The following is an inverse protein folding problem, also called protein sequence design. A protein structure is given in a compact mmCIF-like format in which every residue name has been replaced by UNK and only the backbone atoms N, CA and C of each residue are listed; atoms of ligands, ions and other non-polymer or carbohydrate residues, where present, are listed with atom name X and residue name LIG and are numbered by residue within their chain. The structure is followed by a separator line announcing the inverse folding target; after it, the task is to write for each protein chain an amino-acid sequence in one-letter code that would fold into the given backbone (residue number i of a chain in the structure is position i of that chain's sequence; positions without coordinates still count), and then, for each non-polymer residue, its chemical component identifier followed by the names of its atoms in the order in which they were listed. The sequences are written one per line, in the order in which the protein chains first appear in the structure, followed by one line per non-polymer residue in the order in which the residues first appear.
data_IF_300415021264
#
_entry.id   IF_300415021264
#
_cell.length_a   1.000
_cell.length_b   1.000
_cell.length_c   1.000
_cell.angle_alpha   90.00
_cell.angle_beta   90.00
_cell.angle_gamma   90.00
#
_symmetry.space_group_name_H-M   'P 1'
#
loop_
_entity.id
_entity.type
_entity.pdbx_description
1 polymer ?
#
# COMPACT_ATOMS: atom_id res chain seq x y z
N UNK A 1 39.57 -16.61 -32.26
CA UNK A 1 39.13 -15.17 -32.31
C UNK A 1 37.89 -15.22 -30.73
N UNK A 2 37.41 -14.43 -30.52
CA UNK A 2 36.59 -14.33 -29.12
C UNK A 2 35.05 -14.37 -29.56
N UNK A 3 34.39 -15.62 -29.86
CA UNK A 3 32.66 -16.23 -29.91
C UNK A 3 32.04 -15.61 -29.25
N UNK A 4 32.88 -15.16 -27.83
CA UNK A 4 31.66 -14.98 -26.97
C UNK A 4 30.27 -14.11 -26.89
N UNK A 5 30.72 -13.11 -27.31
CA UNK A 5 29.78 -11.83 -27.27
C UNK A 5 28.58 -12.48 -28.45
N UNK A 6 28.97 -12.64 -29.85
CA UNK A 6 27.96 -13.14 -30.45
C UNK A 6 27.40 -14.29 -30.00
N UNK A 7 27.87 -15.08 -29.41
CA UNK A 7 26.82 -16.08 -28.99
C UNK A 7 25.88 -15.97 -27.47
N UNK A 8 26.12 -14.86 -27.20
CA UNK A 8 24.97 -14.02 -26.60
C UNK A 8 23.67 -13.67 -27.20
N UNK A 9 24.47 -12.67 -28.07
CA UNK A 9 23.73 -11.96 -29.13
C UNK A 9 22.66 -12.92 -30.04
N UNK A 10 22.75 -14.63 -30.14
CA UNK A 10 22.37 -15.69 -30.92
C UNK A 10 21.06 -15.57 -30.45
N UNK A 11 21.41 -15.98 -29.03
CA UNK A 11 20.61 -16.08 -27.94
C UNK A 11 18.85 -14.97 -27.56
N UNK A 12 19.55 -13.44 -27.90
CA UNK A 12 19.25 -12.60 -27.07
C UNK A 12 18.62 -11.57 -28.32
N UNK A 13 18.25 -12.08 -29.38
CA UNK A 13 18.04 -10.85 -30.62
C UNK A 13 17.49 -9.88 -30.08
N UNK A 14 16.40 -9.95 -29.35
CA UNK A 14 15.47 -8.81 -29.24
C UNK A 14 16.18 -7.16 -27.67
N UNK A 15 17.24 -7.49 -27.57
CA UNK A 15 18.44 -6.75 -26.71
C UNK A 15 19.52 -6.02 -27.54
N UNK A 16 19.37 -6.17 -28.95
CA UNK A 16 20.70 -5.92 -29.69
C UNK A 16 20.44 -4.25 -30.33
N UNK A 17 21.16 -3.55 -30.09
CA UNK A 17 21.35 -2.52 -30.67
C UNK A 17 21.39 -2.48 -32.50
N UNK A 18 21.42 -1.90 -33.26
CA UNK A 18 21.35 -1.79 -34.53
C UNK A 18 23.15 -1.76 -35.12
N UNK A 19 23.88 -1.24 -34.27
CA UNK A 19 25.15 -1.74 -34.51
C UNK A 19 25.64 -3.09 -34.08
N UNK A 20 24.91 -3.67 -32.71
CA UNK A 20 25.36 -4.93 -32.92
C UNK A 20 24.56 -5.92 -33.26
N UNK A 21 23.86 -5.81 -33.90
CA UNK A 21 22.66 -6.17 -35.39
C UNK A 21 23.73 -6.98 -36.88
N UNK A 22 24.55 -5.50 -37.32
CA UNK A 22 25.57 -5.45 -38.22
C UNK A 22 26.26 -6.11 -37.77
N UNK A 23 27.05 -6.13 -36.77
CA UNK A 23 28.74 -6.90 -36.13
C UNK A 23 28.26 -8.47 -35.95
N UNK A 24 27.54 -8.80 -35.52
CA UNK A 24 26.48 -10.03 -35.50
C UNK A 24 26.18 -10.68 -36.69
N UNK A 25 25.43 -10.04 -37.87
CA UNK A 25 25.80 -10.47 -39.34
C UNK A 25 26.50 -11.05 -39.96
N UNK A 26 27.83 -9.87 -39.98
CA UNK A 26 29.17 -9.73 -40.32
C UNK A 26 29.63 -10.83 -39.61
N UNK A 27 29.57 -11.30 -38.68
CA UNK A 27 30.45 -12.45 -38.16
C UNK A 27 29.43 -13.73 -38.56
N UNK A 28 28.44 -13.46 -38.89
CA UNK A 28 27.93 -15.01 -38.98
C UNK A 28 28.13 -15.44 -40.68
N UNK A 29 28.17 -14.35 -41.05
CA UNK A 29 28.76 -14.72 -42.56
C UNK A 29 30.50 -15.23 -42.69
N UNK A 30 31.02 -15.41 -41.54
CA UNK A 30 32.53 -15.61 -41.59
C UNK A 30 32.78 -16.66 -40.59
N UNK A 31 32.00 -16.56 -39.89
CA UNK A 31 31.85 -17.52 -38.87
C UNK A 31 31.47 -19.41 -38.95
N UNK A 32 31.79 -19.96 -39.20
CA UNK A 32 30.68 -21.75 -39.46
C UNK A 32 30.25 -21.55 -38.32
N UNK A 33 30.99 -21.46 -37.49
CA UNK A 33 30.45 -21.94 -35.64
C UNK A 33 29.45 -21.48 -35.37
N UNK A 34 29.48 -19.77 -35.30
CA UNK A 34 28.17 -19.00 -35.13
C UNK A 34 26.94 -19.78 -36.06
N UNK A 35 27.22 -19.61 -37.14
CA UNK A 35 26.24 -19.43 -38.25
C UNK A 35 25.26 -20.78 -38.10
N UNK A 36 26.19 -21.91 -38.06
CA UNK A 36 25.37 -23.05 -37.29
C UNK A 36 24.86 -23.02 -36.03
N UNK A 37 25.28 -22.30 -35.04
CA UNK A 37 24.40 -22.20 -33.38
C UNK A 37 23.01 -21.44 -33.95
N UNK A 38 23.68 -20.31 -34.72
CA UNK A 38 22.37 -19.23 -35.06
C UNK A 38 21.07 -20.44 -35.75
N UNK A 39 21.27 -20.83 -36.62
CA UNK A 39 20.44 -22.31 -37.07
C UNK A 39 20.12 -23.17 -36.22
N UNK A 40 20.62 -23.80 -35.66
CA UNK A 40 20.17 -24.79 -34.29
C UNK A 40 19.05 -23.61 -33.37
N UNK A 41 19.37 -22.75 -33.37
CA UNK A 41 18.89 -22.10 -32.42
C UNK A 41 17.34 -21.67 -32.63
N UNK A 42 17.56 -21.05 -34.23
CA UNK A 42 15.93 -20.67 -34.76
C UNK A 42 15.20 -21.97 -35.11
N UNK A 43 15.71 -23.21 -35.59
CA UNK A 43 15.21 -24.26 -35.66
C UNK A 43 14.23 -24.97 -34.03
N UNK A 44 15.37 -24.96 -33.07
CA UNK A 44 14.85 -24.71 -32.07
C UNK A 44 13.67 -23.84 -31.36
N UNK A 45 13.44 -22.39 -31.91
CA UNK A 45 12.31 -21.69 -31.48
C UNK A 45 11.55 -21.95 -32.52
N UNK A 46 11.54 -22.66 -34.08
CA UNK A 46 10.65 -22.89 -34.52
C UNK A 46 9.65 -24.34 -34.05
N UNK A 47 10.33 -25.00 -33.11
CA UNK A 47 9.83 -26.36 -32.83
C UNK A 47 9.43 -26.06 -31.68
N UNK A 48 9.46 -25.11 -30.51
CA UNK A 48 9.00 -24.86 -29.53
C UNK A 48 7.62 -23.85 -29.63
N UNK A 49 7.78 -22.60 -30.37
CA UNK A 49 6.82 -22.12 -30.62
C UNK A 49 5.91 -22.78 -31.55
N UNK A 50 6.15 -23.27 -32.76
CA UNK A 50 4.90 -23.99 -33.10
C UNK A 50 4.64 -25.53 -33.27
N UNK A 51 5.47 -26.05 -31.99
CA UNK A 51 4.99 -27.85 -31.47
C UNK A 51 4.78 -27.34 -30.09
N UNK A 52 3.68 -26.51 -30.03
CA UNK A 52 3.04 -27.03 -28.72
C UNK A 52 2.36 -27.64 -27.93
N UNK A 53 3.07 -29.16 -27.68
CA UNK A 53 2.63 -30.16 -27.08
C UNK A 53 2.16 -29.62 -25.42
N UNK A 54 1.16 -28.44 -25.52
CA UNK A 54 0.04 -28.36 -24.57
C UNK A 54 0.03 -29.62 -23.57
N UNK A 55 0.67 -29.80 -22.31
CA UNK A 55 0.10 -31.19 -21.38
C UNK A 55 -1.09 -30.64 -21.08
N UNK A 56 -2.29 -31.57 -21.32
CA UNK A 56 -2.92 -31.32 -20.95
C UNK A 56 -3.36 -31.19 -19.30
N UNK A 57 -4.25 -30.67 -19.22
CA UNK A 57 -3.99 -30.58 -17.68
C UNK A 57 -4.50 -31.65 -16.86
N UNK A 58 -4.51 -32.38 -16.08
CA UNK A 58 -5.15 -33.67 -15.43
C UNK A 58 -6.76 -33.55 -15.46
N UNK A 59 -7.45 -34.33 -16.07
CA UNK A 59 -8.81 -34.41 -15.86
C UNK A 59 -9.19 -33.64 -14.60
N UNK A 60 -9.79 -32.77 -14.54
CA UNK A 60 -11.16 -31.73 -13.37
C UNK A 60 -10.08 -30.99 -12.74
N UNK A 61 -8.98 -30.94 -13.20
CA UNK A 61 -8.18 -29.44 -12.84
C UNK A 61 -8.81 -27.95 -12.71
N UNK A 62 -9.86 -27.98 -13.91
CA UNK A 62 -10.59 -26.75 -13.78
C UNK A 62 -11.41 -26.90 -12.30
N UNK A 63 -12.11 -28.35 -11.83
CA UNK A 63 -12.73 -27.96 -11.01
C UNK A 63 -12.31 -28.32 -9.70
N UNK A 64 -11.24 -28.43 -9.74
CA UNK A 64 -10.01 -28.30 -8.54
C UNK A 64 -9.54 -27.48 -7.98
N UNK A 65 -9.35 -26.50 -9.10
CA UNK A 65 -8.90 -25.12 -9.00
C UNK A 65 -9.88 -23.93 -8.87
N UNK A 66 -10.92 -24.47 -9.21
CA UNK A 66 -12.22 -23.51 -8.83
C UNK A 66 -13.10 -23.54 -7.59
N UNK A 67 -12.52 -24.69 -6.84
CA UNK A 67 -12.92 -25.31 -5.59
C UNK A 67 -12.25 -24.46 -4.70
N UNK A 68 -10.64 -24.38 -4.71
CA UNK A 68 -9.50 -23.70 -4.15
C UNK A 68 -9.28 -22.32 -4.17
N UNK A 69 -10.47 -21.75 -4.76
CA UNK A 69 -10.07 -20.35 -5.38
C UNK A 69 -10.46 -18.99 -4.27
N UNK A 70 -11.56 -19.59 -3.66
CA UNK A 70 -11.36 -18.91 -2.73
C UNK A 70 -10.70 -18.60 -1.47
N UNK A 71 -10.41 -20.02 -0.93
CA UNK A 71 -9.40 -19.83 0.24
C UNK A 71 -8.07 -19.95 -0.21
N UNK A 72 -8.16 -19.76 -1.52
CA UNK A 72 -6.17 -19.21 -1.36
C UNK A 72 -6.16 -17.60 -1.90
N UNK A 73 -7.52 -16.89 -2.29
CA UNK A 73 -7.61 -15.59 -1.87
C UNK A 73 -7.78 -14.69 -0.75
N UNK A 74 -8.47 -15.86 -0.06
CA UNK A 74 -8.34 -15.33 1.31
C UNK A 74 -7.04 -15.42 2.26
N UNK A 75 -6.50 -16.70 1.77
CA UNK A 75 -5.08 -16.85 2.63
C UNK A 75 -3.92 -15.62 1.69
N UNK A 76 -4.15 -14.99 1.03
CA UNK A 76 -2.93 -14.20 0.15
C UNK A 76 -3.95 -12.71 0.85
N UNK A 77 -4.87 -12.59 0.60
CA UNK A 77 -5.40 -11.13 1.58
C UNK A 77 -5.27 -11.14 3.15
N UNK A 78 -4.80 -12.53 3.39
CA UNK A 78 -4.71 -12.26 4.97
C UNK A 78 -3.31 -12.10 5.11
N UNK A 79 -2.14 -12.93 4.22
CA UNK A 79 -0.88 -12.26 4.06
C UNK A 79 -0.37 -11.04 3.68
N UNK A 80 -1.31 -10.45 2.79
CA UNK A 80 -1.08 -9.24 2.34
C UNK A 80 -1.48 -8.21 3.58
N UNK A 81 -2.47 -8.27 4.36
CA UNK A 81 -3.11 -7.47 5.43
C UNK A 81 -1.99 -7.75 6.47
N UNK A 82 -1.34 -8.38 6.97
CA UNK A 82 -0.16 -8.74 7.56
C UNK A 82 0.77 -8.18 7.35
N UNK A 83 1.29 -8.36 5.71
CA UNK A 83 2.61 -7.80 5.53
C UNK A 83 2.67 -6.14 6.05
N UNK A 84 0.85 -5.43 5.02
CA UNK A 84 1.07 -4.26 5.24
C UNK A 84 0.92 -3.63 7.12
N UNK A 85 0.11 -4.31 7.61
CA UNK A 85 0.10 -3.91 9.25
C UNK A 85 1.60 -3.79 9.96
N UNK A 86 2.51 -4.78 9.50
CA UNK A 86 3.65 -5.17 10.20
C UNK A 86 4.73 -3.83 9.61
N UNK A 87 4.52 -3.65 8.17
CA UNK A 87 4.83 -2.60 7.54
C UNK A 87 4.54 -1.10 8.42
N UNK A 88 3.68 -0.84 8.80
CA UNK A 88 2.63 0.32 9.17
C UNK A 88 3.03 0.22 10.37
N UNK A 89 3.03 -0.81 11.60
CA UNK A 89 3.86 -1.12 13.02
C UNK A 89 5.01 -0.22 12.76
N UNK A 90 6.11 -1.50 11.77
CA UNK A 90 7.27 -0.61 12.01
C UNK A 90 8.11 0.61 11.25
N UNK A 91 6.92 1.30 10.49
CA UNK A 91 7.41 2.74 10.11
C UNK A 91 6.95 3.52 11.30
N UNK A 92 5.44 3.61 12.14
CA UNK A 92 5.57 4.33 13.34
C UNK A 92 6.18 3.70 14.57
N UNK A 93 6.95 2.86 14.37
CA UNK A 93 7.58 2.41 16.10
C UNK A 93 9.13 3.52 15.58
N UNK A 94 9.43 3.57 14.13
CA UNK A 94 10.88 4.03 13.36
C UNK A 94 10.80 5.46 13.71
N UNK A 95 9.43 6.12 13.14
CA UNK A 95 8.85 7.41 13.53
C UNK A 95 9.36 8.03 15.16
N UNK A 96 8.70 6.83 15.73
CA UNK A 96 8.58 7.21 17.48
C UNK A 96 9.86 6.86 17.78
N UNK A 97 10.72 6.07 18.08
CA UNK A 97 11.75 5.76 17.84
C UNK A 97 12.91 7.15 17.99
N UNK A 98 12.87 7.86 16.22
CA UNK A 98 13.62 8.52 16.13
C UNK A 98 13.36 10.01 16.61
N UNK A 99 11.62 10.59 16.96
CA UNK A 99 11.00 11.11 17.29
C UNK A 99 11.85 11.54 19.20
N UNK A 100 11.80 10.06 19.53
CA UNK A 100 11.89 9.95 21.28
C UNK A 100 13.79 10.49 20.76
N UNK A 101 14.67 9.75 20.01
CA UNK A 101 16.16 10.03 19.76
C UNK A 101 16.41 11.65 19.98
N UNK A 102 15.38 12.04 19.07
CA UNK A 102 16.14 13.82 18.45
C UNK A 102 15.36 14.20 20.17
N UNK A 103 14.56 13.83 20.54
CA UNK A 103 14.45 14.64 21.70
C UNK A 103 14.84 14.08 22.93
N UNK A 104 15.60 12.99 23.07
CA UNK A 104 16.48 12.97 24.18
C UNK A 104 17.88 13.72 23.75
N UNK A 105 18.13 13.75 22.85
CA UNK A 105 19.60 14.44 22.48
C UNK A 105 19.56 16.21 21.97
N UNK A 106 18.20 16.82 22.10
CA UNK A 106 17.61 17.80 21.89
C UNK A 106 17.50 18.67 23.55
N UNK A 107 16.08 18.12 23.97
CA UNK A 107 15.79 18.64 25.12
C UNK A 107 16.33 17.99 26.16
N UNK A 108 16.20 19.15 27.43
CA UNK A 108 16.99 18.41 28.87
C UNK A 108 15.75 17.98 29.27
N UNK A 109 15.23 16.92 30.18
CA UNK A 109 14.48 16.18 30.80
C UNK A 109 13.77 17.39 31.77
N UNK A 110 14.24 18.75 32.42
CA UNK A 110 13.58 20.26 33.21
C UNK A 110 12.52 21.06 31.74
N UNK A 111 13.06 20.69 30.62
CA UNK A 111 12.01 21.40 29.58
C UNK A 111 10.93 20.45 29.44
N UNK A 112 10.90 19.05 29.81
CA UNK A 112 9.69 18.36 29.34
C UNK A 112 8.77 18.43 30.62
N UNK A 113 9.53 18.69 32.24
CA UNK A 113 8.70 19.05 32.87
C UNK A 113 7.75 20.70 32.88
N UNK A 114 8.82 21.09 32.43
CA UNK A 114 8.38 22.89 32.17
C UNK A 114 7.07 22.82 31.16
N UNK A 115 7.45 22.08 30.04
CA UNK A 115 6.09 21.49 28.89
C UNK A 115 5.04 21.22 29.41
N UNK A 116 5.31 20.07 30.18
CA UNK A 116 3.85 19.62 30.99
C UNK A 116 3.41 20.43 32.13
N UNK A 117 4.07 20.91 32.57
CA UNK A 117 3.46 21.86 33.75
C UNK A 117 2.41 23.20 32.78
N UNK A 118 3.54 23.63 31.94
CA UNK A 118 2.78 24.84 30.76
C UNK A 118 1.21 24.21 30.07
N UNK A 119 1.58 23.46 29.62
CA UNK A 119 0.27 22.35 28.84
C UNK A 119 -0.75 22.41 29.70
N UNK A 120 -0.57 22.14 30.97
CA UNK A 120 -1.26 21.50 32.19
C UNK A 120 -2.16 22.98 32.73
N UNK A 121 -1.27 23.74 32.62
CA UNK A 121 -1.86 25.39 33.06
C UNK A 121 -2.56 26.27 32.00
N UNK A 122 -1.87 26.01 30.78
CA UNK A 122 -3.00 26.51 29.83
C UNK A 122 -4.27 25.83 29.74
N UNK A 123 -4.06 24.58 29.75
CA UNK A 123 -5.25 24.01 29.30
C UNK A 123 -6.10 24.18 30.25
N UNK A 124 -5.80 23.97 31.91
CA UNK A 124 -7.14 24.37 32.51
C UNK A 124 -7.40 26.04 32.45
N UNK A 125 -6.59 27.45 32.49
CA UNK A 125 -6.71 28.28 31.57
C UNK A 125 -7.79 28.61 30.51
N UNK A 126 -7.54 27.63 29.58
CA UNK A 126 -8.76 27.73 28.39
C UNK A 126 -9.66 27.03 28.74
N UNK A 127 -9.63 25.71 29.48
CA UNK A 127 -11.40 25.48 30.09
C UNK A 127 -11.47 26.57 31.06
N UNK A 128 -11.06 27.15 31.91
CA UNK A 128 -11.80 28.30 32.87
C UNK A 128 -12.14 29.60 31.73
N UNK A 129 -11.45 29.73 31.10
CA UNK A 129 -11.96 30.99 29.93
C UNK A 129 -13.32 30.40 29.23
N UNK A 130 -12.98 29.40 28.23
CA UNK A 130 -14.12 28.77 28.04
C UNK A 130 -15.19 28.70 28.76
N UNK A 131 -15.47 27.81 30.00
CA UNK A 131 -16.70 28.20 30.93
C UNK A 131 -16.72 29.28 31.11
N UNK A 132 -16.09 30.35 31.68
CA UNK A 132 -16.37 31.84 31.67
C UNK A 132 -16.98 32.57 30.25
N UNK A 133 -16.49 32.14 29.19
CA UNK A 133 -17.07 32.85 27.73
C UNK A 133 -18.79 32.20 28.09
N UNK A 134 -18.84 30.76 28.03
CA UNK A 134 -20.15 29.91 28.36
C UNK A 134 -21.02 30.77 28.99
N UNK A 135 -20.97 30.65 30.25
CA UNK A 135 -21.47 31.74 31.23
C UNK A 135 -22.02 32.81 31.26
N UNK A 136 -21.01 33.86 30.78
CA UNK A 136 -21.23 35.10 30.60
C UNK A 136 -22.31 34.93 29.11
N UNK A 137 -22.16 34.19 28.10
CA UNK A 137 -22.47 34.18 26.89
C UNK A 137 -24.34 33.57 27.79
N UNK A 138 -24.39 33.16 28.59
CA UNK A 138 -25.89 32.51 29.28
C UNK A 138 -26.42 33.36 29.96
N UNK A 139 -25.75 34.39 30.50
CA UNK A 139 -25.60 35.74 31.33
C UNK A 139 -26.88 36.17 30.41
N UNK A 140 -25.95 37.01 29.47
CA UNK A 140 -25.77 38.09 28.68
C UNK A 140 -27.04 37.98 27.16
N UNK A 141 -27.06 36.68 27.12
CA UNK A 141 -27.98 36.41 25.99
C UNK A 141 -29.49 36.18 26.42
N UNK A 142 -30.43 36.92 25.53
CA UNK A 142 -32.13 36.59 25.75
C UNK A 142 -32.19 34.91 25.55
N UNK A 143 -33.03 34.85 26.62
CA UNK A 143 -33.67 33.56 26.47
C UNK A 143 -33.85 32.59 25.84
N UNK A 144 -34.64 33.41 24.83
CA UNK A 144 -34.73 32.50 23.44
C UNK A 144 -33.79 32.27 22.71
N UNK A 145 -32.57 33.53 22.31
CA UNK A 145 -31.40 32.41 21.60
C UNK A 145 -30.88 31.44 22.22
N UNK A 146 -30.57 31.55 23.59
CA UNK A 146 -29.79 30.45 23.78
C UNK A 146 -30.98 29.11 23.72
N UNK A 147 -31.84 29.00 24.20
CA UNK A 147 -32.54 27.93 23.47
C UNK A 147 -32.55 27.48 21.97
N UNK A 148 -32.72 28.24 21.29
CA UNK A 148 -32.20 28.38 19.60
C UNK A 148 -30.88 27.81 19.29
N UNK A 149 -30.21 28.12 19.88
CA UNK A 149 -28.83 27.72 19.74
C UNK A 149 -28.88 25.96 20.49
N UNK A 150 -29.38 25.98 21.68
CA UNK A 150 -29.27 24.65 22.28
C UNK A 150 -29.90 23.82 21.37
N UNK A 151 -30.90 24.13 20.81
CA UNK A 151 -31.87 22.72 19.78
C UNK A 151 -31.23 22.85 18.50
N UNK A 152 -30.29 23.46 18.06
CA UNK A 152 -29.56 23.55 17.11
C UNK A 152 -28.35 22.74 16.86
N UNK A 153 -28.02 23.24 18.29
CA UNK A 153 -26.62 21.89 18.65
C UNK A 153 -26.95 20.80 18.70
N UNK A 154 -28.26 20.23 19.76
CA UNK A 154 -28.80 19.04 20.00
C UNK A 154 -29.24 18.28 18.89
N UNK A 155 -29.85 18.81 17.63
CA UNK A 155 -30.64 18.39 16.50
C UNK A 155 -28.92 18.36 15.88
N UNK A 156 -27.93 19.00 15.77
CA UNK A 156 -26.58 18.70 15.02
C UNK A 156 -26.21 17.74 15.47
N UNK A 157 -25.72 16.93 16.65
CA UNK A 157 -25.43 16.20 17.15
C UNK A 157 -26.16 14.96 16.81
N UNK A 158 -27.54 14.67 17.14
CA UNK A 158 -28.46 13.83 17.02
C UNK A 158 -28.23 13.20 15.12
N UNK A 159 -27.92 14.20 14.36
CA UNK A 159 -27.78 13.81 13.14
C UNK A 159 -26.34 13.05 12.74
N UNK A 160 -24.91 13.83 13.69
CA UNK A 160 -24.54 13.18 13.93
C UNK A 160 -23.95 11.89 13.90
N UNK A 161 -24.97 11.38 15.39
CA UNK A 161 -24.68 10.18 16.18
C UNK A 161 -25.58 9.57 14.56
N UNK A 162 -26.89 9.59 14.00
CA UNK A 162 -27.53 9.13 13.01
C UNK A 162 -26.12 8.21 11.95
N UNK A 163 -25.90 9.49 11.60
CA UNK A 163 -25.00 9.25 10.52
C UNK A 163 -23.40 7.79 10.67
N UNK A 164 -23.02 8.20 12.21
CA UNK A 164 -22.05 8.01 12.59
C UNK A 164 -22.71 6.02 12.29
N UNK A 165 -23.97 5.59 13.56
CA UNK A 165 -24.36 4.45 13.63
C UNK A 165 -24.92 3.98 11.92
N UNK A 166 -25.51 4.73 11.52
CA UNK A 166 -25.77 4.33 9.73
C UNK A 166 -24.29 3.52 9.12
N UNK A 167 -23.12 4.52 8.85
CA UNK A 167 -21.80 4.18 8.87
C UNK A 167 -21.68 2.96 9.33
N UNK A 168 -21.67 2.49 10.40
CA UNK A 168 -21.26 1.28 11.38
C UNK A 168 -21.75 -0.01 10.51
N UNK A 169 -23.36 0.42 10.61
CA UNK A 169 -24.36 -0.66 10.52
C UNK A 169 -23.90 -0.88 8.96
N UNK A 170 -23.99 0.03 8.17
CA UNK A 170 -23.18 -0.44 6.65
C UNK A 170 -22.49 -1.40 6.34
N UNK A 171 -21.18 -0.50 7.14
CA UNK A 171 -19.92 -1.41 6.93
C UNK A 171 -19.82 -2.87 7.53
N UNK A 172 -20.73 -3.09 8.35
CA UNK A 172 -20.73 -4.54 9.59
C UNK A 172 -21.97 -5.38 8.65
N UNK A 173 -23.02 -4.80 7.66
CA UNK A 173 -23.53 -5.79 7.21
C UNK A 173 -23.29 -6.19 5.51
N UNK A 174 -22.67 -5.21 5.06
CA UNK A 174 -21.98 -5.18 4.00
C UNK A 174 -20.34 -6.11 4.10
N UNK A 175 -19.67 -5.85 5.26
CA UNK A 175 -18.55 -6.77 5.42
C UNK A 175 -19.21 -8.56 5.76
N UNK A 176 -20.08 -8.55 5.94
CA UNK A 176 -20.82 -10.07 6.06
C UNK A 176 -21.06 -10.99 5.14
N UNK A 177 -21.69 -10.08 4.10
CA UNK A 177 -22.33 -10.34 2.87
C UNK A 177 -20.91 -10.98 1.34
N UNK A 178 -19.73 -10.46 1.86
CA UNK A 178 -18.78 -10.66 0.97
C UNK A 178 -17.54 -12.23 1.50
N UNK A 179 -18.20 -12.66 2.10
CA UNK A 179 -17.78 -14.22 2.78
C UNK A 179 -18.15 -15.17 1.83
#
# INVERSE_FOLDING_TARGET
MNHQPYEQWIFEPDSLSHAEQKALAAHLATCKECARLRQKWSLLEEETLFSPVMVAPQPGFTRRWRNSLTERRQREQRRQAWRFFLILVAATTLVFLSLAAILLLTTSPAEWIQAAVHTLATTAGTFAAARSLVFTWLSLAPASLNIIVGIALGLSFSILVLIWTFAIWKTALTGVWNR
#
